data_IF_048650743885
#
_entry.id   IF_048650743885
#
_cell.length_a   1.000
_cell.length_b   1.000
_cell.length_c   1.000
_cell.angle_alpha   90.00
_cell.angle_beta   90.00
_cell.angle_gamma   90.00
#
_symmetry.space_group_name_H-M   'P 1'
#
loop_
_entity.id
_entity.type
_entity.pdbx_description
1 polymer ?
#
# COMPACT_ATOMS: atom_id res chain seq x y z
N UNK A 1 -69.55 -64.90 -43.68
CA UNK A 1 -68.49 -64.02 -44.27
C UNK A 1 -67.55 -64.15 -42.95
N UNK A 2 -66.37 -64.02 -42.58
CA UNK A 2 -65.31 -63.81 -41.36
C UNK A 2 -64.87 -62.52 -41.21
N UNK A 3 -64.19 -61.67 -40.75
CA UNK A 3 -63.19 -60.52 -40.72
C UNK A 3 -61.97 -61.23 -40.29
N UNK A 4 -61.10 -61.11 -40.89
CA UNK A 4 -59.54 -61.37 -40.52
C UNK A 4 -59.30 -60.77 -38.80
N UNK A 5 -58.65 -61.15 -37.83
CA UNK A 5 -58.24 -60.18 -36.77
C UNK A 5 -57.00 -59.90 -36.78
N UNK A 6 -56.32 -58.75 -37.18
CA UNK A 6 -55.06 -58.42 -37.37
C UNK A 6 -54.77 -57.54 -35.65
N UNK A 7 -53.56 -58.55 -35.03
CA UNK A 7 -52.64 -58.46 -33.73
C UNK A 7 -52.17 -57.58 -34.38
N UNK A 8 -52.25 -55.85 -33.70
CA UNK A 8 -51.35 -54.97 -33.63
C UNK A 8 -49.99 -55.41 -32.20
N UNK A 9 -48.80 -55.55 -32.45
CA UNK A 9 -47.70 -55.53 -31.45
C UNK A 9 -47.20 -54.02 -31.34
N UNK A 10 -47.74 -53.52 -29.86
CA UNK A 10 -47.29 -52.62 -29.36
C UNK A 10 -46.19 -52.69 -29.17
N UNK A 11 -44.83 -51.78 -29.50
CA UNK A 11 -43.30 -51.72 -29.05
C UNK A 11 -43.43 -50.66 -27.82
N UNK A 12 -43.06 -51.06 -26.85
CA UNK A 12 -42.31 -50.17 -25.48
C UNK A 12 -41.12 -49.93 -25.82
N UNK A 13 -41.32 -48.57 -26.41
CA UNK A 13 -39.56 -47.86 -26.23
C UNK A 13 -39.48 -47.11 -24.87
N UNK A 14 -38.44 -47.97 -24.35
CA UNK A 14 -37.84 -47.40 -23.11
C UNK A 14 -36.69 -46.20 -23.49
N UNK A 15 -36.98 -44.79 -23.21
CA UNK A 15 -36.84 -43.92 -23.40
C UNK A 15 -35.27 -43.57 -21.98
N UNK A 16 -34.17 -44.09 -22.31
CA UNK A 16 -33.58 -43.79 -21.20
C UNK A 16 -33.08 -41.84 -20.52
N UNK A 17 -33.92 -41.67 -19.32
CA UNK A 17 -34.12 -40.65 -18.53
C UNK A 17 -32.67 -39.98 -18.48
N UNK A 18 -31.39 -39.58 -19.02
CA UNK A 18 -29.94 -39.23 -18.75
C UNK A 18 -30.91 -37.72 -17.97
N UNK A 19 -30.35 -38.35 -16.88
CA UNK A 19 -30.24 -36.81 -15.36
C UNK A 19 -29.29 -35.80 -15.79
N UNK A 20 -29.53 -34.96 -16.20
CA UNK A 20 -28.69 -34.03 -16.79
C UNK A 20 -28.13 -33.17 -15.16
N UNK A 21 -27.61 -33.89 -14.12
CA UNK A 21 -27.02 -33.26 -13.35
C UNK A 21 -26.23 -31.46 -13.36
N UNK A 22 -26.93 -30.58 -13.06
CA UNK A 22 -27.08 -29.43 -13.21
C UNK A 22 -25.39 -29.18 -12.45
N UNK A 23 -24.54 -29.38 -12.87
CA UNK A 23 -23.23 -28.76 -11.74
C UNK A 23 -23.87 -27.13 -12.06
N UNK A 24 -23.78 -26.27 -10.87
CA UNK A 24 -23.85 -25.22 -10.57
C UNK A 24 -21.84 -24.77 -10.63
N UNK A 25 -21.56 -24.75 -11.60
CA UNK A 25 -20.47 -24.02 -11.65
C UNK A 25 -20.69 -22.44 -11.31
N UNK A 26 -20.45 -22.56 -9.85
CA UNK A 26 -19.92 -21.02 -9.51
C UNK A 26 -18.83 -21.34 -9.76
N UNK A 27 -18.40 -19.46 -10.34
CA UNK A 27 -17.57 -18.65 -10.85
C UNK A 27 -16.34 -18.64 -9.69
N UNK A 28 -15.79 -19.68 -9.91
CA UNK A 28 -14.51 -19.90 -9.18
C UNK A 28 -12.94 -20.03 -9.66
N UNK A 29 -13.18 -19.77 -11.44
CA UNK A 29 -11.60 -20.13 -12.19
C UNK A 29 -10.75 -19.20 -12.54
N UNK A 30 -10.67 -18.15 -11.87
CA UNK A 30 -9.35 -17.00 -11.73
C UNK A 30 -8.03 -17.10 -11.48
N UNK A 31 -8.38 -18.48 -10.30
CA UNK A 31 -7.12 -18.50 -10.02
C UNK A 31 -6.59 -19.66 -9.96
N UNK A 32 -5.34 -19.72 -11.30
CA UNK A 32 -4.61 -20.92 -11.81
C UNK A 32 -3.91 -21.38 -10.45
N UNK A 33 -4.52 -22.86 -9.79
CA UNK A 33 -3.29 -23.09 -8.56
C UNK A 33 -1.77 -23.24 -9.12
N UNK A 34 -0.75 -22.67 -8.83
CA UNK A 34 0.49 -23.30 -8.97
C UNK A 34 1.24 -23.78 -7.97
N UNK A 35 2.60 -24.67 -7.86
CA UNK A 35 3.45 -24.93 -6.89
C UNK A 35 3.17 -24.60 -5.88
N UNK A 36 2.82 -25.41 -4.53
CA UNK A 36 2.49 -25.12 -3.53
C UNK A 36 4.03 -24.88 -2.54
N UNK A 37 3.01 -23.14 -1.53
CA UNK A 37 4.51 -22.21 -1.53
C UNK A 37 5.00 -22.81 -0.36
N UNK A 38 6.71 -22.92 -0.27
CA UNK A 38 7.99 -23.07 0.12
C UNK A 38 7.35 -22.91 1.53
N UNK A 39 6.85 -21.92 1.89
CA UNK A 39 6.20 -21.49 3.23
C UNK A 39 4.98 -21.05 3.40
N UNK A 40 3.68 -21.67 4.12
CA UNK A 40 2.56 -20.99 3.76
C UNK A 40 2.60 -20.26 5.34
N UNK A 41 3.19 -19.69 6.36
CA UNK A 41 2.80 -18.84 7.16
C UNK A 41 3.66 -17.90 6.82
N UNK A 42 2.74 -16.41 6.47
CA UNK A 42 3.79 -15.18 6.49
C UNK A 42 3.42 -14.31 6.88
N UNK A 43 4.00 -13.71 7.72
CA UNK A 43 3.66 -12.38 8.45
C UNK A 43 4.18 -10.80 7.57
N UNK A 44 3.23 -10.26 7.02
CA UNK A 44 3.43 -8.58 6.43
C UNK A 44 3.38 -7.65 7.69
N UNK A 45 4.39 -6.61 8.14
CA UNK A 45 3.99 -5.49 8.19
C UNK A 45 3.77 -4.59 7.48
N UNK A 46 2.26 -3.89 7.89
CA UNK A 46 2.02 -2.62 6.83
C UNK A 46 1.58 -1.60 7.72
N UNK A 47 1.45 -0.47 7.10
CA UNK A 47 1.00 0.58 7.02
C UNK A 47 0.25 1.17 7.09
N UNK A 48 -1.27 1.14 8.77
CA UNK A 48 -2.54 1.46 7.73
C UNK A 48 -3.38 2.68 7.56
N UNK A 49 -2.43 2.66 5.87
CA UNK A 49 -3.30 4.17 5.28
C UNK A 49 -4.56 3.58 3.81
N UNK A 50 -4.39 3.88 3.36
CA UNK A 50 -5.36 3.48 1.92
C UNK A 50 -4.93 2.73 0.94
N UNK A 51 -3.17 3.28 0.91
CA UNK A 51 -1.80 2.18 0.25
C UNK A 51 -2.58 0.97 0.18
N UNK A 52 -2.67 0.37 1.36
CA UNK A 52 -2.98 -0.81 1.53
C UNK A 52 -4.01 -2.02 1.06
N UNK A 53 -4.80 -1.01 0.65
CA UNK A 53 -6.18 -1.45 0.26
C UNK A 53 -6.53 -2.50 -0.48
N UNK A 54 -5.37 -3.02 -1.47
CA UNK A 54 -5.79 -4.15 -2.19
C UNK A 54 -5.30 -5.55 -1.21
N UNK A 55 -4.40 -5.34 -0.41
CA UNK A 55 -4.01 -6.57 0.30
C UNK A 55 -4.87 -6.57 1.58
N UNK A 56 -5.81 -5.66 1.79
CA UNK A 56 -6.84 -5.96 2.98
C UNK A 56 -7.63 -7.05 2.22
N UNK A 57 -8.13 -6.09 1.60
CA UNK A 57 -9.38 -6.95 0.56
C UNK A 57 -8.77 -8.38 0.33
N UNK A 58 -7.72 -8.64 -0.23
CA UNK A 58 -7.09 -9.63 -0.86
C UNK A 58 -6.93 -11.02 0.94
N UNK A 59 -6.86 -10.73 1.60
CA UNK A 59 -7.10 -11.06 3.39
C UNK A 59 -8.44 -11.38 3.63
N UNK A 60 -9.38 -10.36 3.58
CA UNK A 60 -10.54 -10.50 3.95
C UNK A 60 -11.78 -11.14 3.23
N UNK A 61 -11.11 -11.45 1.74
CA UNK A 61 -11.62 -12.33 0.62
C UNK A 61 -11.29 -13.52 1.12
N UNK A 62 -9.76 -13.90 1.42
CA UNK A 62 -9.84 -15.13 1.73
C UNK A 62 -8.72 -15.33 0.70
N UNK A 63 -8.14 -14.59 -0.59
CA UNK A 63 -7.31 -14.88 -1.60
C UNK A 63 -5.69 -15.81 -0.84
N UNK A 64 -5.37 -14.84 -0.06
CA UNK A 64 -4.21 -16.04 0.41
C UNK A 64 -4.33 -17.13 0.87
N UNK A 65 -5.53 -17.43 1.47
CA UNK A 65 -5.69 -18.81 1.91
C UNK A 65 -6.05 -19.93 0.69
N UNK A 66 -6.54 -19.43 -0.11
CA UNK A 66 -7.09 -20.02 -2.11
C UNK A 66 -5.89 -20.42 -2.01
N UNK A 67 -4.91 -19.35 -2.07
CA UNK A 67 -3.42 -19.30 -2.50
C UNK A 67 -2.50 -20.74 -1.31
N UNK A 68 -2.99 -21.31 -0.48
CA UNK A 68 -2.47 -21.70 0.31
C UNK A 68 -1.61 -21.35 1.54
N UNK A 69 -1.65 -19.92 2.07
CA UNK A 69 -1.29 -19.09 2.26
C UNK A 69 -1.84 -18.53 3.87
N UNK A 70 -1.25 -18.85 5.15
CA UNK A 70 -1.66 -18.30 6.22
C UNK A 70 -1.24 -16.89 6.43
N UNK A 71 -1.80 -15.11 6.15
CA UNK A 71 -1.26 -14.53 6.16
C UNK A 71 -1.99 -13.69 7.37
N UNK A 72 -0.37 -13.43 8.35
CA UNK A 72 -0.50 -12.58 9.75
C UNK A 72 -0.09 -10.81 9.26
N UNK A 73 -1.04 -10.31 9.24
CA UNK A 73 -0.84 -8.61 9.18
C UNK A 73 -0.39 -8.15 10.62
N UNK A 74 0.39 -7.24 10.90
CA UNK A 74 1.11 -6.45 11.87
C UNK A 74 0.89 -5.08 11.38
N UNK A 75 0.24 -4.56 12.07
CA UNK A 75 1.07 -2.94 11.40
C UNK A 75 1.28 -2.04 12.47
N UNK A 76 2.33 -1.16 11.77
CA UNK A 76 3.08 -0.38 11.92
C UNK A 76 3.29 0.93 11.84
N UNK A 77 3.85 2.04 12.18
CA UNK A 77 3.50 3.63 11.72
C UNK A 77 4.66 3.70 11.14
N UNK A 78 5.40 3.20 10.25
CA UNK A 78 6.09 3.66 8.34
C UNK A 78 6.96 2.63 7.89
N UNK A 79 6.90 2.20 6.75
CA UNK A 79 7.59 1.07 6.47
C UNK A 79 9.36 0.89 6.90
N UNK A 80 9.81 2.20 7.51
CA UNK A 80 11.00 2.26 8.26
C UNK A 80 10.67 0.99 9.61
N UNK A 81 10.11 1.01 9.96
CA UNK A 81 9.58 0.38 11.64
C UNK A 81 10.20 -1.47 11.53
N UNK A 82 9.23 -1.84 9.91
CA UNK A 82 9.34 -3.32 9.73
C UNK A 82 10.58 -3.64 9.11
N UNK A 83 11.66 -2.83 8.89
CA UNK A 83 13.05 -3.11 8.47
C UNK A 83 13.82 -4.23 9.23
N UNK A 84 13.60 -3.70 10.48
CA UNK A 84 14.42 -4.84 11.69
C UNK A 84 13.80 -6.41 11.83
N UNK A 85 12.19 -5.84 11.59
CA UNK A 85 11.29 -7.66 11.49
C UNK A 85 12.04 -8.19 10.10
N UNK A 86 12.13 -7.56 9.19
CA UNK A 86 12.84 -8.45 7.42
C UNK A 86 13.96 -8.71 8.17
N UNK A 87 14.73 -8.09 8.54
CA UNK A 87 16.36 -8.29 8.78
C UNK A 87 16.29 -9.72 9.64
N UNK A 88 15.07 -9.99 10.80
CA UNK A 88 15.52 -11.21 11.85
C UNK A 88 14.59 -11.93 11.28
N UNK A 89 13.59 -11.89 10.17
CA UNK A 89 12.69 -12.98 9.30
C UNK A 89 11.59 -12.89 10.61
N UNK A 90 11.49 -12.37 11.48
CA UNK A 90 10.04 -11.52 12.45
C UNK A 90 9.17 -11.39 11.52
N UNK A 91 8.93 -10.56 10.58
CA UNK A 91 8.16 -10.43 9.42
C UNK A 91 8.63 -11.05 7.89
N UNK A 92 8.06 -11.61 6.80
CA UNK A 92 8.41 -11.63 5.46
C UNK A 92 8.60 -10.91 4.29
N UNK A 93 7.76 -9.78 4.47
CA UNK A 93 7.31 -8.63 3.73
C UNK A 93 6.76 -7.72 4.52
N UNK A 94 7.27 -6.20 4.13
CA UNK A 94 6.56 -5.20 4.48
C UNK A 94 6.21 -4.04 3.80
N UNK A 95 5.46 -3.88 4.24
CA UNK A 95 4.60 -2.78 2.98
C UNK A 95 5.08 -1.37 3.54
N UNK A 96 5.11 -0.48 2.63
CA UNK A 96 5.05 0.85 2.88
C UNK A 96 5.73 1.73 1.65
N UNK A 97 6.03 3.03 2.16
CA UNK A 97 6.03 3.59 0.99
C UNK A 97 7.58 3.69 0.30
N UNK A 98 8.13 3.86 -0.76
CA UNK A 98 9.09 3.64 -1.60
C UNK A 98 10.41 4.36 -1.15
N UNK A 99 10.35 5.49 -0.77
CA UNK A 99 11.06 6.24 -0.28
C UNK A 99 12.02 5.64 1.13
N UNK A 100 11.30 5.07 1.93
CA UNK A 100 11.38 4.74 3.09
C UNK A 100 12.51 3.45 2.72
N UNK A 101 12.35 2.44 1.74
CA UNK A 101 12.59 1.05 1.27
C UNK A 101 14.00 1.73 0.09
N UNK A 102 14.29 2.42 -0.44
CA UNK A 102 15.25 3.02 -0.82
C UNK A 102 16.50 3.67 0.06
N UNK A 103 16.16 3.91 0.66
CA UNK A 103 16.79 4.51 1.83
C UNK A 103 17.75 3.99 2.54
N UNK A 104 16.58 2.64 2.86
CA UNK A 104 17.15 1.18 3.14
C UNK A 104 18.39 0.17 2.60
N UNK A 105 17.92 0.53 1.16
CA UNK A 105 18.63 -0.17 0.20
C UNK A 105 19.97 0.12 0.11
N UNK A 106 19.85 1.95 0.20
CA UNK A 106 20.97 2.45 -0.73
C UNK A 106 22.19 2.30 0.94
N UNK A 107 21.40 3.01 2.27
CA UNK A 107 22.33 4.00 3.20
C UNK A 107 22.46 2.85 4.44
N UNK A 108 21.82 1.78 4.18
CA UNK A 108 22.35 0.32 5.36
C UNK A 108 22.23 1.00 6.34
N UNK A 109 21.21 2.21 6.41
CA UNK A 109 21.12 2.82 8.22
C UNK A 109 19.75 3.94 7.97
N UNK A 110 18.91 3.27 8.51
CA UNK A 110 17.57 3.82 8.81
C UNK A 110 18.39 4.49 10.13
N UNK A 111 17.80 6.00 10.32
CA UNK A 111 18.11 6.57 11.64
C UNK A 111 16.67 5.71 12.54
N UNK A 112 17.15 4.87 12.71
CA UNK A 112 16.04 4.28 13.77
C UNK A 112 15.01 5.23 14.12
N UNK A 113 13.78 5.93 14.60
CA UNK A 113 13.54 6.60 15.84
C UNK A 113 13.89 6.28 16.83
N UNK A 114 14.10 7.69 17.38
CA UNK A 114 14.98 7.61 18.72
C UNK A 114 13.69 6.58 19.65
N UNK A 115 14.46 5.85 20.62
CA UNK A 115 13.74 4.63 21.47
C UNK A 115 12.82 5.69 22.26
N UNK A 116 11.30 5.74 22.14
CA UNK A 116 10.35 6.40 23.23
C UNK A 116 10.18 4.95 24.19
N UNK A 117 10.27 5.30 25.28
CA UNK A 117 10.02 4.30 26.98
C UNK A 117 8.70 3.38 26.23
N UNK A 118 8.25 3.77 25.15
CA UNK A 118 7.26 2.90 24.48
C UNK A 118 7.44 1.70 23.52
N UNK A 119 8.78 1.91 23.27
CA UNK A 119 8.90 1.24 21.80
C UNK A 119 10.86 0.99 22.25
N UNK A 120 11.73 0.00 23.01
CA UNK A 120 12.64 0.23 23.37
C UNK A 120 13.55 -0.87 22.33
N UNK A 121 12.68 -1.85 21.48
CA UNK A 121 13.01 -2.59 20.57
C UNK A 121 13.83 -1.48 19.55
N UNK A 122 14.24 -0.25 19.33
CA UNK A 122 14.35 0.52 18.29
C UNK A 122 16.06 0.78 18.28
N UNK A 123 16.47 0.19 18.64
CA UNK A 123 17.83 0.32 19.77
C UNK A 123 19.15 -0.39 18.44
N UNK A 124 19.13 -1.37 17.79
CA UNK A 124 20.41 -2.08 17.07
C UNK A 124 20.26 -1.29 15.45
N UNK A 125 21.65 -0.52 15.88
CA UNK A 125 21.95 -0.24 14.16
C UNK A 125 21.58 -1.11 13.13
N UNK A 126 20.55 -1.01 12.62
CA UNK A 126 20.31 -1.88 11.30
C UNK A 126 21.25 -2.02 10.35
N UNK A 127 21.73 -2.95 9.99
CA UNK A 127 22.42 -3.23 8.96
C UNK A 127 22.11 -3.18 7.73
N UNK A 128 22.61 -2.90 6.63
CA UNK A 128 22.01 -2.68 4.84
C UNK A 128 21.29 -3.93 4.86
N UNK A 129 20.34 -3.93 4.22
CA UNK A 129 19.50 -4.62 3.80
C UNK A 129 19.10 -5.09 2.59
N UNK A 130 19.42 -6.12 1.93
CA UNK A 130 19.11 -6.15 0.54
C UNK A 130 17.75 -6.34 0.44
N UNK A 131 17.09 -5.95 -0.50
CA UNK A 131 15.31 -5.89 -0.43
C UNK A 131 15.10 -6.01 -1.88
N UNK A 132 13.95 -6.72 -2.35
CA UNK A 132 13.17 -6.89 -3.35
C UNK A 132 11.91 -6.17 -3.35
N UNK A 133 11.55 -5.09 -3.94
CA UNK A 133 9.84 -4.83 -3.99
C UNK A 133 9.69 -6.16 -5.27
N UNK A 134 8.73 -6.53 -4.57
CA UNK A 134 7.38 -7.30 -5.39
C UNK A 134 6.02 -7.40 -5.75
N UNK A 135 5.29 -6.18 -5.07
CA UNK A 135 4.11 -5.42 -5.60
C UNK A 135 4.53 -4.15 -5.51
N UNK A 136 3.61 -3.29 -6.58
CA UNK A 136 3.41 -1.83 -6.50
C UNK A 136 1.86 -2.03 -6.05
N UNK A 137 1.75 -0.81 -4.43
CA UNK A 137 0.46 -0.76 -3.83
C UNK A 137 -0.25 0.04 -4.12
N UNK A 138 0.23 1.49 -4.07
CA UNK A 138 -0.77 2.41 -4.73
C UNK A 138 0.29 3.73 -5.20
N UNK A 139 -0.52 4.44 -6.22
CA UNK A 139 -0.23 5.70 -6.96
C UNK A 139 -1.51 6.98 -6.62
N UNK A 140 -0.16 8.22 -6.00
CA UNK A 140 -1.21 9.19 -6.06
C UNK A 140 -2.44 9.59 -6.74
N UNK A 141 -3.66 10.35 -6.09
CA UNK A 141 -4.65 11.17 -6.68
C UNK A 141 -4.46 12.14 -6.30
N UNK A 142 -5.09 12.68 -6.97
CA UNK A 142 -5.42 14.14 -6.41
C UNK A 142 -6.18 14.99 -5.37
N UNK A 143 -6.04 15.06 -4.17
CA UNK A 143 -6.81 15.19 -2.78
C UNK A 143 -6.22 13.99 -1.93
N UNK A 144 -5.70 12.66 -2.12
CA UNK A 144 -5.27 11.96 -1.40
C UNK A 144 -4.28 11.72 -0.72
N UNK A 145 -2.98 12.33 -0.74
CA UNK A 145 -2.15 13.15 0.14
C UNK A 145 -1.68 14.79 -0.03
N UNK A 146 -2.08 15.62 0.76
CA UNK A 146 -1.93 17.10 1.23
C UNK A 146 -1.24 17.09 2.37
N UNK A 147 -1.24 18.62 2.54
CA UNK A 147 -0.75 19.62 3.42
C UNK A 147 -1.76 20.01 3.74
N UNK A 148 -2.40 19.81 5.48
CA UNK A 148 -3.40 20.62 5.91
C UNK A 148 -3.33 21.60 7.07
N UNK A 149 -3.72 22.66 7.58
CA UNK A 149 -3.80 23.65 8.21
C UNK A 149 -5.37 23.45 8.49
N UNK A 150 -5.71 24.11 10.14
CA UNK A 150 -6.74 24.52 10.46
C UNK A 150 -7.50 25.52 9.93
N UNK A 151 -8.67 25.88 10.24
CA UNK A 151 -9.39 27.03 9.72
C UNK A 151 -8.77 28.63 9.75
N UNK A 152 -8.39 28.56 11.10
CA UNK A 152 -7.90 30.18 11.76
C UNK A 152 -6.49 30.02 11.73
N UNK A 153 -5.81 29.35 10.99
CA UNK A 153 -4.70 29.34 10.60
C UNK A 153 -4.13 30.50 10.40
N UNK A 154 -2.79 31.22 10.49
CA UNK A 154 -2.52 32.37 9.96
C UNK A 154 -1.80 32.01 8.60
N UNK A 155 -1.78 30.31 8.69
CA UNK A 155 -0.53 30.03 7.15
C UNK A 155 -1.78 29.95 6.18
N UNK A 156 -2.12 30.87 5.45
CA UNK A 156 -2.69 30.94 3.98
C UNK A 156 -2.15 30.18 2.88
N UNK A 157 -0.89 30.27 3.01
CA UNK A 157 -0.07 29.81 1.49
C UNK A 157 1.33 28.42 2.09
N UNK A 158 1.65 27.92 0.92
CA UNK A 158 2.93 27.49 1.40
C UNK A 158 3.64 28.20 1.70
N UNK A 159 4.21 29.32 0.83
CA UNK A 159 5.19 30.48 1.14
C UNK A 159 5.23 30.77 2.96
N UNK A 160 3.84 31.22 3.43
CA UNK A 160 3.62 31.47 4.78
C UNK A 160 4.26 31.00 5.86
N UNK A 161 4.53 29.36 5.67
CA UNK A 161 5.07 28.44 6.10
C UNK A 161 6.92 28.69 6.78
N UNK A 162 6.89 29.27 5.90
CA UNK A 162 8.48 29.45 6.09
C UNK A 162 9.09 30.99 6.85
N UNK A 163 8.00 31.37 7.39
CA UNK A 163 7.76 32.23 8.44
C UNK A 163 7.47 32.06 9.56
N UNK A 164 8.02 32.53 10.78
CA UNK A 164 7.60 32.38 12.20
C UNK A 164 8.03 31.36 12.70
N UNK A 165 8.81 30.13 12.32
CA UNK A 165 9.49 28.92 12.62
C UNK A 165 8.49 27.90 12.20
N UNK A 166 7.52 27.80 11.50
CA UNK A 166 6.49 27.10 11.77
C UNK A 166 6.92 25.75 11.83
N UNK A 167 5.70 24.71 12.51
CA UNK A 167 5.89 23.39 12.34
C UNK A 167 5.17 22.30 11.27
N UNK A 168 5.81 21.68 10.82
CA UNK A 168 5.10 20.74 9.99
C UNK A 168 5.20 18.94 10.32
N UNK A 169 4.15 18.56 11.03
CA UNK A 169 3.84 16.97 11.06
C UNK A 169 4.12 16.45 10.10
N UNK A 170 4.89 15.29 10.43
CA UNK A 170 5.82 14.06 9.36
C UNK A 170 5.69 13.17 10.66
N UNK A 171 5.35 11.90 9.64
CA UNK A 171 5.69 10.42 10.69
C UNK A 171 6.80 10.12 10.75
N UNK A 172 7.71 10.70 10.26
CA UNK A 172 9.15 10.20 10.09
C UNK A 172 9.94 10.44 9.61
N UNK A 173 11.00 10.99 9.76
CA UNK A 173 12.62 11.72 8.92
C UNK A 173 12.81 10.59 8.14
N UNK A 174 13.52 11.91 6.49
CA UNK A 174 13.26 10.86 5.73
C UNK A 174 12.80 9.82 4.90
N UNK A 175 11.59 10.43 4.87
CA UNK A 175 10.07 9.59 4.23
C UNK A 175 9.65 10.09 3.18
N UNK A 176 8.49 9.34 2.44
CA UNK A 176 7.86 10.44 1.96
C UNK A 176 7.60 11.70 2.06
N UNK A 177 6.68 12.23 3.15
CA UNK A 177 6.45 13.29 3.16
C UNK A 177 7.93 14.46 2.89
N UNK A 178 9.13 14.16 3.23
CA UNK A 178 10.36 15.17 2.64
C UNK A 178 10.23 15.15 1.31
N UNK A 179 10.32 14.04 0.19
CA UNK A 179 10.02 14.04 -1.24
C UNK A 179 8.20 15.24 -1.45
N UNK A 180 7.40 15.05 -1.09
CA UNK A 180 6.07 15.77 -1.23
C UNK A 180 6.14 17.03 -0.72
N UNK A 181 6.54 17.31 0.46
CA UNK A 181 7.12 19.06 1.00
C UNK A 181 8.59 19.52 0.24
N UNK A 182 9.35 18.80 -0.20
CA UNK A 182 10.35 19.33 -0.80
C UNK A 182 10.19 19.52 -2.50
N UNK A 183 9.26 18.67 -3.17
CA UNK A 183 8.45 19.24 -4.27
C UNK A 183 7.96 20.52 -3.91
N UNK A 184 6.53 20.98 -3.11
CA UNK A 184 5.47 22.06 -3.03
C UNK A 184 6.70 23.26 -2.64
N UNK A 185 7.70 23.20 -1.76
CA UNK A 185 8.07 24.58 -1.30
C UNK A 185 9.10 24.67 -2.43
N UNK A 186 9.80 24.04 -3.67
CA UNK A 186 10.55 24.21 -4.52
C UNK A 186 9.66 25.05 -6.06
N UNK A 187 8.17 24.38 -6.18
CA UNK A 187 7.59 24.88 -7.16
C UNK A 187 6.81 26.33 -6.83
N UNK A 188 7.53 26.79 -5.54
CA UNK A 188 7.24 28.33 -5.02
C UNK A 188 8.92 28.88 -4.76
N UNK A 189 9.80 28.53 -5.55
CA UNK A 189 10.90 28.74 -5.26
C UNK A 189 11.75 28.52 -3.88
N UNK A 190 11.41 28.09 -2.84
CA UNK A 190 11.51 27.70 -1.25
C UNK A 190 12.23 26.65 -1.00
N UNK A 191 12.77 27.04 -0.11
CA UNK A 191 13.49 25.66 0.50
C UNK A 191 12.92 25.00 1.84
N UNK A 192 12.87 24.14 1.62
CA UNK A 192 12.39 22.66 2.73
C UNK A 192 13.24 23.38 4.29
N UNK A 193 14.19 23.42 4.11
CA UNK A 193 14.91 23.94 5.44
C UNK A 193 14.28 25.27 6.00
N UNK A 194 13.60 25.90 5.67
CA UNK A 194 13.06 26.73 5.77
C UNK A 194 12.11 26.77 6.93
N UNK A 195 11.45 25.46 7.29
CA UNK A 195 10.48 24.89 8.51
C UNK A 195 10.95 24.16 8.89
N UNK A 196 10.02 24.07 10.38
CA UNK A 196 10.33 22.79 11.42
C UNK A 196 9.54 21.89 10.90
N UNK A 197 10.22 20.85 10.59
CA UNK A 197 9.22 19.69 10.77
C UNK A 197 9.63 18.86 11.97
N UNK A 198 8.21 18.41 12.67
CA UNK A 198 7.70 17.69 13.57
C UNK A 198 7.53 16.27 13.46
N UNK A 199 7.75 15.50 13.54
CA UNK A 199 7.96 13.82 13.94
C UNK A 199 6.79 13.74 14.87
N UNK A 200 5.18 13.36 14.49
CA UNK A 200 4.41 12.53 15.20
C UNK A 200 4.46 11.15 14.61
N UNK A 201 5.24 10.57 15.23
CA UNK A 201 4.84 9.08 14.60
C UNK A 201 3.64 8.24 14.32
N UNK A 202 2.87 8.40 15.18
CA UNK A 202 1.46 7.91 14.74
C UNK A 202 0.82 8.57 14.05
N UNK A 203 0.75 8.09 13.44
CA UNK A 203 -0.11 8.78 11.99
C UNK A 203 -1.63 8.81 12.00
N UNK A 204 -2.64 8.21 13.20
CA UNK A 204 -4.12 8.28 13.39
C UNK A 204 -4.08 9.15 14.73
N UNK A 205 -3.02 9.81 14.74
CA UNK A 205 -2.99 10.66 16.15
C UNK A 205 -2.87 12.48 15.29
N UNK A 206 -1.77 12.23 14.24
CA UNK A 206 -1.68 13.70 13.67
C UNK A 206 -2.97 15.02 13.55
N UNK A 207 -3.98 13.62 12.64
CA UNK A 207 -5.31 14.62 13.11
C UNK A 207 -5.70 15.75 14.24
N UNK A 208 -5.78 15.35 15.50
CA UNK A 208 -5.49 15.36 16.71
C UNK A 208 -4.77 16.16 17.08
N UNK A 209 -3.05 16.34 16.91
CA UNK A 209 -1.83 17.13 17.42
C UNK A 209 -2.28 18.46 16.39
N UNK A 210 -2.54 18.39 14.85
CA UNK A 210 -2.93 19.55 13.75
C UNK A 210 -4.28 20.67 14.76
N UNK A 211 -4.94 20.10 15.40
CA UNK A 211 -6.52 20.27 16.13
C UNK A 211 -5.85 20.76 17.48
N UNK A 212 -4.92 20.62 18.38
CA UNK A 212 -4.48 20.92 19.46
C UNK A 212 -3.29 21.82 19.30
N UNK A 213 -3.49 22.35 18.24
CA UNK A 213 -1.79 23.37 18.35
C UNK A 213 -0.80 22.50 18.41
N UNK A 214 -0.03 21.25 18.39
CA UNK A 214 1.59 20.63 18.54
C UNK A 214 1.85 21.22 17.14
N UNK A 215 1.41 21.40 16.40
CA UNK A 215 1.61 21.46 14.95
C UNK A 215 1.24 22.19 14.66
N UNK A 216 1.47 23.17 13.07
CA UNK A 216 0.74 24.25 12.42
C UNK A 216 0.31 23.97 11.40
N UNK A 217 0.81 22.89 10.32
CA UNK A 217 0.58 22.53 9.35
C UNK A 217 0.94 20.45 9.68
N UNK A 218 0.02 20.00 8.83
CA UNK A 218 0.12 18.29 8.68
C UNK A 218 0.54 18.08 7.14
N UNK A 219 1.18 17.12 7.23
CA UNK A 219 1.27 16.00 5.43
C UNK A 219 0.24 14.75 6.43
N UNK A 220 -0.71 14.92 5.66
CA UNK A 220 -1.61 14.06 5.96
C UNK A 220 -2.17 13.09 4.41
N UNK A 221 -1.92 11.95 4.37
CA UNK A 221 -2.31 11.08 3.68
C UNK A 221 -3.58 10.46 3.96
N UNK A 222 -4.23 9.56 3.02
CA UNK A 222 -5.73 9.27 3.22
C UNK A 222 -5.79 8.14 4.19
N UNK A 223 -6.87 7.88 5.14
CA UNK A 223 -7.83 8.75 5.52
C UNK A 223 -7.90 9.40 6.79
N UNK A 224 -6.28 10.21 6.81
CA UNK A 224 -6.15 11.04 7.70
C UNK A 224 -6.31 12.27 7.37
N UNK A 225 -6.85 12.64 6.46
CA UNK A 225 -6.63 14.20 5.47
C UNK A 225 -8.53 13.96 6.10
N UNK A 226 -9.19 12.93 5.49
CA UNK A 226 -10.44 13.48 5.73
C UNK A 226 -11.21 13.50 7.12
N UNK A 227 -10.73 12.84 7.67
CA UNK A 227 -10.70 12.64 9.35
C UNK A 227 -10.49 14.17 9.74
N UNK A 228 -9.33 14.53 9.50
CA UNK A 228 -8.96 16.19 10.10
C UNK A 228 -9.95 17.08 9.33
N UNK A 229 -10.59 16.88 7.98
CA UNK A 229 -11.73 17.49 7.45
C UNK A 229 -12.61 17.69 8.36
N UNK A 230 -13.41 16.12 8.37
CA UNK A 230 -14.56 16.16 9.01
C UNK A 230 -14.59 15.89 10.69
N UNK A 231 -13.48 15.50 11.45
CA UNK A 231 -13.41 15.81 12.92
C UNK A 231 -13.04 17.19 13.14
N UNK A 232 -11.84 18.14 12.71
CA UNK A 232 -11.46 19.46 13.05
C UNK A 232 -11.62 20.42 12.47
N UNK A 233 -12.26 20.14 11.51
CA UNK A 233 -12.35 21.32 10.19
C UNK A 233 -11.12 21.77 9.25
N UNK A 234 -10.00 21.04 9.78
CA UNK A 234 -9.11 21.16 9.03
C UNK A 234 -9.16 21.42 7.61
N UNK A 235 -8.70 22.37 7.05
CA UNK A 235 -8.51 22.98 5.20
C UNK A 235 -7.06 22.46 4.45
N UNK A 236 -7.38 22.00 3.36
CA UNK A 236 -6.28 21.62 3.03
C UNK A 236 -5.81 22.77 2.06
N UNK A 237 -4.42 23.02 2.46
CA UNK A 237 -3.79 24.00 2.15
C UNK A 237 -2.92 23.88 0.67
N UNK A 238 -2.42 22.73 0.51
CA UNK A 238 -1.95 22.31 -0.89
C UNK A 238 -2.57 20.50 -1.11
N UNK A 239 -2.43 20.62 -2.52
CA UNK A 239 -2.10 19.00 -2.69
C UNK A 239 -1.11 18.58 -3.53
N UNK A 240 -0.21 17.42 -3.14
CA UNK A 240 0.90 17.12 -3.40
C UNK A 240 0.82 16.59 -4.66
N UNK A 241 0.03 15.77 -5.29
CA UNK A 241 -0.75 15.68 -6.56
C UNK A 241 -0.16 16.29 -7.94
N UNK A 242 1.03 17.10 -8.24
CA UNK A 242 1.12 18.25 -8.67
C UNK A 242 2.51 17.84 -9.74
N UNK A 243 2.53 18.54 -10.79
CA UNK A 243 3.49 19.02 -11.57
C UNK A 243 4.37 17.19 -11.75
N UNK A 244 5.74 17.27 -10.68
CA UNK A 244 6.72 15.76 -11.20
C UNK A 244 6.00 15.12 -10.43
N UNK A 245 5.08 15.51 -9.54
CA UNK A 245 4.24 14.08 -8.64
C UNK A 245 2.97 13.78 -9.03
N UNK A 246 2.10 14.66 -10.07
CA UNK A 246 1.50 13.87 -10.55
C UNK A 246 1.36 12.36 -10.99
N UNK A 247 0.32 11.41 -10.16
CA UNK A 247 0.13 9.85 -10.43
C UNK A 247 1.67 9.57 -9.92
N UNK A 248 1.98 10.12 -8.87
CA UNK A 248 3.42 9.59 -8.07
C UNK A 248 3.47 8.39 -7.38
N UNK A 249 4.00 7.34 -7.43
CA UNK A 249 4.20 6.05 -6.76
C UNK A 249 3.96 6.08 -5.22
N UNK A 250 3.41 5.66 -4.62
CA UNK A 250 3.78 5.82 -2.94
C UNK A 250 3.95 4.60 -2.43
N UNK A 251 3.33 3.41 -2.12
CA UNK A 251 3.36 2.73 -1.83
C UNK A 251 3.68 1.08 -2.55
N UNK A 252 4.58 -0.11 -2.25
CA UNK A 252 5.07 -1.11 -2.44
C UNK A 252 5.32 -1.97 -1.12
N UNK A 253 5.50 -3.18 -1.49
CA UNK A 253 5.33 -4.73 -0.92
C UNK A 253 6.86 -5.24 -1.17
N UNK A 254 7.82 -5.09 0.20
CA UNK A 254 9.31 -5.30 0.00
C UNK A 254 9.40 -6.72 0.64
N UNK A 255 10.39 -7.40 0.53
CA UNK A 255 11.08 -8.98 1.06
C UNK A 255 12.87 -8.88 1.05
N UNK A 256 13.20 -9.69 2.25
CA UNK A 256 14.40 -9.59 1.79
C UNK A 256 14.99 -10.11 0.82
N UNK A 257 15.88 -10.13 0.45
CA UNK A 257 16.20 -10.80 -0.90
C UNK A 257 16.77 -12.07 -1.03
N UNK A 258 17.13 -12.84 0.21
CA UNK A 258 17.50 -14.24 0.65
C UNK A 258 16.29 -14.88 0.53
N UNK A 259 15.38 -14.63 1.45
CA UNK A 259 14.29 -15.20 1.77
C UNK A 259 13.52 -14.95 0.14
N UNK A 260 12.98 -14.05 -0.76
CA UNK A 260 12.33 -13.88 -1.89
C UNK A 260 12.68 -14.72 -2.83
N UNK A 261 14.18 -14.72 -2.69
CA UNK A 261 14.73 -15.94 -3.77
C UNK A 261 14.76 -17.59 -3.08
N UNK A 262 14.54 -17.71 -2.39
CA UNK A 262 14.43 -19.40 -1.57
C UNK A 262 12.83 -19.43 -1.56
N UNK A 263 12.03 -18.64 -2.00
CA UNK A 263 10.69 -18.61 -1.83
C UNK A 263 9.79 -18.54 -2.84
N UNK A 264 9.95 -18.72 -4.06
CA UNK A 264 9.69 -18.42 -5.36
C UNK A 264 8.22 -18.69 -5.49
N UNK A 265 7.99 -20.08 -5.09
CA UNK A 265 6.31 -20.45 -4.97
C UNK A 265 5.72 -19.68 -4.06
N UNK A 266 5.82 -19.24 -3.33
CA UNK A 266 5.54 -18.24 -2.15
C UNK A 266 4.89 -16.89 -2.36
N UNK A 267 6.22 -16.51 -2.90
CA UNK A 267 5.93 -15.39 -3.82
C UNK A 267 4.65 -15.42 -4.89
N UNK A 268 5.04 -16.18 -5.68
CA UNK A 268 4.05 -16.41 -6.98
C UNK A 268 2.71 -16.44 -6.57
N UNK A 269 1.97 -17.45 -5.45
CA UNK A 269 1.22 -17.57 -4.49
C UNK A 269 0.72 -16.11 -3.56
N UNK A 270 1.14 -15.21 -3.04
CA UNK A 270 1.13 -14.10 -2.58
C UNK A 270 0.74 -13.32 -4.00
N UNK A 271 1.43 -13.30 -4.84
CA UNK A 271 1.49 -12.10 -5.74
C UNK A 271 -0.01 -12.39 -6.61
N UNK A 272 -0.43 -13.69 -6.48
CA UNK A 272 -1.89 -14.01 -7.15
C UNK A 272 -3.03 -13.85 -6.28
N UNK A 273 -2.64 -13.94 -4.81
CA UNK A 273 -3.65 -13.35 -3.93
C UNK A 273 -3.84 -12.05 -4.28
N UNK A 274 -2.50 -10.97 -4.17
CA UNK A 274 -2.37 -9.95 -3.79
C UNK A 274 -3.31 -9.20 -5.07
N UNK A 275 -3.02 -9.51 -6.57
CA UNK A 275 -3.65 -9.23 -7.54
C UNK A 275 -5.01 -9.20 -7.57
N UNK A 276 -5.84 -10.02 -7.08
CA UNK A 276 -7.00 -10.50 -7.05
C UNK A 276 -7.47 -9.21 -5.98
N UNK A 277 -6.89 -8.98 -5.31
CA UNK A 277 -7.06 -7.74 -4.39
C UNK A 277 -7.16 -6.32 -4.92
N UNK A 278 -6.07 -6.50 -5.49
CA UNK A 278 -5.88 -5.14 -6.25
C UNK A 278 -7.15 -4.97 -7.39
N UNK A 279 -7.26 -5.69 -8.06
CA UNK A 279 -7.69 -5.54 -9.16
C UNK A 279 -9.67 -5.09 -8.44
N UNK A 280 -10.14 -5.68 -6.99
CA UNK A 280 -10.98 -5.40 -6.67
C UNK A 280 -10.73 -3.84 -6.04
N UNK A 281 -9.71 -3.50 -5.31
CA UNK A 281 -10.05 -1.88 -5.15
C UNK A 281 -9.66 -1.41 -6.20
N UNK A 282 -9.37 -1.73 -7.33
CA UNK A 282 -9.13 -0.88 -8.91
C UNK A 282 -10.84 -0.43 -9.18
N UNK A 283 -11.43 -1.55 -8.48
CA UNK A 283 -12.87 -1.22 -9.29
C UNK A 283 -13.86 -1.30 -8.79
N UNK A 284 -13.62 -1.46 -7.13
CA UNK A 284 -15.00 -1.49 -6.38
C UNK A 284 -14.76 -0.46 -4.93
N UNK A 285 -15.25 0.84 -4.90
CA UNK A 285 -14.76 1.60 -4.12
C UNK A 285 -15.84 1.07 -2.69
N UNK A 286 -16.69 0.43 -2.70
CA UNK A 286 -17.38 -0.12 -1.35
C UNK A 286 -16.48 -1.18 -0.98
N UNK A 287 -15.72 -2.37 -1.29
CA UNK A 287 -14.90 -2.90 -1.06
C UNK A 287 -13.96 -2.18 -0.29
N UNK A 288 -12.50 -0.94 -0.81
CA UNK A 288 -11.73 -0.13 -0.21
C UNK A 288 -12.07 0.40 1.09
N UNK A 289 -13.50 0.82 0.89
CA UNK A 289 -14.31 1.56 1.73
C UNK A 289 -14.22 0.78 3.32
N UNK A 290 -15.18 -1.01 3.17
CA UNK A 290 -14.88 -1.78 3.90
C UNK A 290 -13.90 -2.00 4.50
N UNK A 291 -12.46 -2.10 3.76
CA UNK A 291 -11.55 -3.06 3.81
C UNK A 291 -10.99 -1.61 5.22
N UNK A 292 -10.82 -0.48 4.44
CA UNK A 292 -10.30 0.37 5.27
C UNK A 292 -10.69 0.46 6.75
N UNK A 293 -12.08 0.09 6.70
CA UNK A 293 -12.79 0.27 8.36
C UNK A 293 -12.64 -0.49 9.42
N UNK A 294 -12.40 -1.91 8.88
CA UNK A 294 -12.10 -3.29 8.83
C UNK A 294 -10.81 -3.01 9.45
N UNK A 295 -9.60 -2.54 8.93
CA UNK A 295 -7.79 -2.35 9.39
C UNK A 295 -7.46 -1.52 9.92
N UNK A 296 -8.18 -0.35 9.31
CA UNK A 296 -7.21 1.20 9.83
C UNK A 296 -7.65 1.62 10.72
N UNK A 297 -9.10 1.50 11.19
CA UNK A 297 -9.85 2.05 12.32
C UNK A 297 -10.44 3.21 12.16
N UNK A 298 -10.69 3.50 11.15
CA UNK A 298 -10.97 4.78 9.89
C UNK A 298 -13.10 4.60 10.24
N UNK A 299 -13.66 5.78 10.55
CA UNK A 299 -14.64 5.70 10.56
C UNK A 299 -15.65 5.42 9.31
N UNK A 300 -16.31 4.72 9.14
CA UNK A 300 -17.17 4.37 7.83
C UNK A 300 -17.60 5.82 7.23
N UNK A 301 -17.94 6.98 7.70
CA UNK A 301 -18.22 7.87 7.29
C UNK A 301 -17.28 8.59 6.45
N UNK A 302 -16.24 8.86 7.14
CA UNK A 302 -14.68 9.20 6.47
C UNK A 302 -14.27 8.17 5.34
N UNK A 303 -14.80 6.94 5.42
CA UNK A 303 -13.84 6.13 4.47
C UNK A 303 -14.69 6.20 3.22
N UNK A 304 -16.49 6.73 3.32
CA UNK A 304 -17.25 6.85 2.47
C UNK A 304 -17.07 8.05 1.49
N UNK A 305 -15.93 9.19 2.17
CA UNK A 305 -15.83 10.54 1.14
C UNK A 305 -14.50 10.79 1.22
N UNK A 306 -13.58 9.80 1.55
CA UNK A 306 -12.18 10.10 1.24
C UNK A 306 -11.79 9.75 -0.34
N UNK A 307 -10.82 10.52 -0.67
CA UNK A 307 -10.35 10.29 -1.94
C UNK A 307 -9.14 8.85 -1.81
N UNK A 308 -9.69 8.06 -2.93
CA UNK A 308 -8.92 6.72 -2.95
C UNK A 308 -7.84 7.15 -3.79
N UNK A 309 -6.94 6.14 -3.40
CA UNK A 309 -5.44 6.16 -4.29
C UNK A 309 -5.78 5.03 -5.62
N UNK A 310 -4.92 5.41 -6.80
CA UNK A 310 -5.18 4.49 -7.99
C UNK A 310 -4.58 3.08 -7.13
N UNK A 311 -4.42 2.26 -7.45
CA UNK A 311 -4.37 0.60 -7.39
C UNK A 311 -3.64 -0.14 -8.40
N UNK A 312 -2.58 0.02 -8.82
CA UNK A 312 -1.63 -0.30 -10.11
C UNK A 312 -2.13 -2.42 -9.82
N UNK A 313 -1.72 -2.65 -10.89
CA UNK A 313 -2.38 -4.45 -11.34
C UNK A 313 -1.09 -4.93 -11.61
N UNK A 314 0.55 -4.11 -11.97
CA UNK A 314 1.54 -4.54 -12.31
C UNK A 314 2.26 -3.47 -11.86
N UNK A 315 4.06 -3.91 -12.29
CA UNK A 315 5.07 -2.51 -11.20
C UNK A 315 5.18 -2.58 -12.67
N UNK A 316 5.44 -0.95 -12.76
CA UNK A 316 6.11 -0.08 -13.48
C UNK A 316 7.44 0.14 -13.31
N UNK A 317 8.27 -0.57 -13.76
CA UNK A 317 9.63 0.22 -13.58
C UNK A 317 10.21 1.71 -14.17
N UNK A 318 9.59 2.26 -15.17
CA UNK A 318 9.70 3.71 -15.65
C UNK A 318 8.79 4.68 -14.65
N UNK A 319 7.53 4.32 -14.34
CA UNK A 319 6.64 5.27 -13.43
C UNK A 319 7.74 4.90 -11.55
N UNK A 320 7.69 3.69 -11.28
CA UNK A 320 8.97 3.43 -10.30
C UNK A 320 9.94 4.19 -10.05
N UNK A 321 10.84 4.70 -11.29
CA UNK A 321 11.85 5.28 -11.00
C UNK A 321 11.91 7.26 -11.01
N UNK A 322 10.39 7.27 -11.44
CA UNK A 322 10.64 8.39 -10.44
C UNK A 322 10.62 8.88 -9.40
N UNK A 323 10.34 8.39 -8.51
CA UNK A 323 10.46 8.12 -6.92
C UNK A 323 12.45 8.68 -6.91
N UNK A 324 13.42 7.48 -7.33
CA UNK A 324 14.13 7.85 -7.13
C UNK A 324 14.66 8.82 -7.55
N UNK A 325 14.28 9.46 -8.89
CA UNK A 325 14.60 10.84 -9.54
C UNK A 325 14.08 11.83 -8.61
N UNK A 326 12.61 11.83 -8.12
CA UNK A 326 12.33 13.07 -7.39
C UNK A 326 13.04 12.87 -5.55
N UNK A 327 13.76 11.83 -4.94
CA UNK A 327 14.41 11.80 -3.96
C UNK A 327 15.88 12.50 -4.12
N UNK A 328 16.35 11.78 -5.72
CA UNK A 328 17.57 12.94 -6.00
C UNK A 328 17.63 14.21 -6.26
N UNK A 329 16.07 14.81 -7.03
CA UNK A 329 16.25 16.27 -7.02
C UNK A 329 15.83 17.01 -5.83
N UNK A 330 15.19 16.58 -4.97
CA UNK A 330 15.02 16.72 -3.51
C UNK A 330 16.03 16.97 -2.42
N UNK A 331 17.15 15.87 -2.70
CA UNK A 331 18.11 16.55 -2.02
C UNK A 331 18.09 15.23 -0.59
N UNK A 332 17.14 14.38 -1.01
CA UNK A 332 16.70 12.98 0.14
C UNK A 332 17.88 12.04 -0.39
N UNK A 333 18.66 11.70 -1.30
CA UNK A 333 19.68 11.29 -1.89
C UNK A 333 20.56 12.27 -2.80
N UNK A 334 21.75 11.71 -2.44
CA UNK A 334 23.21 12.12 -3.10
C UNK A 334 23.49 11.71 -4.49
N UNK A 335 22.70 10.67 -4.95
CA UNK A 335 22.94 9.99 -6.35
C UNK A 335 22.04 8.93 -6.28
N UNK A 336 22.02 9.70 -7.93
CA UNK A 336 20.33 9.07 -8.46
C UNK A 336 21.04 6.87 -8.38
N UNK A 337 19.88 6.74 -8.49
CA UNK A 337 19.30 5.21 -7.89
C UNK A 337 18.76 4.48 -8.66
N UNK A 338 19.17 3.39 -9.33
CA UNK A 338 18.54 2.14 -10.63
C UNK A 338 17.68 1.48 -9.61
N UNK A 339 15.80 2.12 -9.98
CA UNK A 339 15.00 1.25 -9.11
C UNK A 339 14.72 -0.54 -9.62
N UNK A 340 15.64 -0.20 -10.27
CA UNK A 340 15.75 -1.88 -11.17
C UNK A 340 16.16 -2.75 -10.48
N UNK A 341 17.14 -2.01 -9.64
CA UNK A 341 18.07 -2.98 -8.82
C UNK A 341 17.35 -3.92 -7.64
N UNK A 342 16.19 -3.29 -7.93
CA UNK A 342 15.54 -3.40 -6.47
C UNK A 342 14.02 -4.66 -6.90
N UNK A 343 13.84 -4.56 -7.92
CA UNK A 343 13.08 -5.40 -8.62
C UNK A 343 12.98 -7.34 -8.60
N UNK A 344 12.02 -7.83 -8.22
CA UNK A 344 12.12 -9.16 -8.28
C UNK A 344 11.94 -9.53 -9.66
N UNK A 345 12.60 -10.04 -10.70
CA UNK A 345 12.63 -10.37 -12.24
C UNK A 345 11.21 -11.74 -12.13
N UNK A 346 10.71 -11.16 -12.80
CA UNK A 346 9.48 -12.44 -12.94
C UNK A 346 10.13 -13.64 -13.66
N UNK A 347 9.27 -14.55 -13.36
CA UNK A 347 9.54 -16.17 -13.44
C UNK A 347 9.39 -16.20 -14.84
N UNK A 348 10.42 -16.45 -15.86
CA UNK A 348 10.29 -16.12 -17.09
C UNK A 348 11.42 -15.64 -17.69
N UNK A 349 11.88 -14.53 -17.38
CA UNK A 349 12.67 -13.71 -17.50
C UNK A 349 14.42 -13.79 -17.91
N UNK A 350 14.47 -14.98 -17.40
CA UNK A 350 16.07 -15.61 -17.38
C UNK A 350 16.10 -16.20 -18.68
N UNK A 351 16.25 -15.82 -19.36
CA UNK A 351 16.95 -16.11 -20.74
C UNK A 351 16.79 -15.61 -21.68
N UNK A 352 17.51 -14.26 -21.95
CA UNK A 352 17.92 -13.72 -23.44
C UNK A 352 19.22 -13.28 -23.38
#
# INVERSE_FOLDING_TARGET
MRPINKLRYCLVAAIPVVALAACSSGSSSLMTSGAPPETANITIDVVPTADAAGLYIAFDDGYFKQQGINLKIVSINGGEFGMGDLQTGTAQLVEGNYVSFILAQIAGKFAAPTPTAKNPAATAPVKPIDMRMIADTSQMQEGNQALYVLPNSPYKTVSALTKDDATVGINSPNNIAQVLLGSLFAADGLSLGKIRQVVQPVLPNMPEDLAQHKIDAAWLPEPFGTEAEQNYGAVQLADFNQGSLENFPIGTIVGNTPWVQSNPNTIAAFLRAFNAGQQVADSDRAAVEQALVNHTGVKKEVAATMTLDTYPLAMDVPVMQRVSNAMYEFGVIKKQFNIANMIQPEKGEIGG
#
